data_IF_412183894928
#
_entry.id   IF_412183894928
#
_cell.length_a   1.000
_cell.length_b   1.000
_cell.length_c   1.000
_cell.angle_alpha   90.00
_cell.angle_beta   90.00
_cell.angle_gamma   90.00
#
_symmetry.space_group_name_H-M   'P 1'
#
loop_
_entity.id
_entity.type
_entity.pdbx_description
1 polymer ?
#
# COMPACT_ATOMS: atom_id res chain seq x y z
N UNK A 1 -39.42 -42.47 20.50
CA UNK A 1 -38.19 -41.84 20.27
C UNK A 1 -38.18 -40.58 20.73
N UNK A 2 -36.73 -40.06 21.77
CA UNK A 2 -36.73 -38.84 22.37
C UNK A 2 -35.69 -38.25 21.36
N UNK A 3 -35.98 -37.05 20.93
CA UNK A 3 -35.16 -36.14 20.17
C UNK A 3 -34.01 -35.58 20.97
N UNK A 4 -32.98 -36.17 20.13
CA UNK A 4 -31.49 -36.11 20.68
C UNK A 4 -31.39 -34.04 20.64
N UNK A 5 -31.10 -33.77 21.74
CA UNK A 5 -30.75 -32.19 21.89
C UNK A 5 -29.26 -32.05 21.59
N UNK A 6 -28.94 -31.22 20.42
CA UNK A 6 -28.33 -30.82 19.84
C UNK A 6 -27.20 -30.42 21.05
N UNK A 7 -25.55 -30.74 20.67
CA UNK A 7 -25.15 -29.96 21.93
C UNK A 7 -25.04 -28.46 22.13
N UNK A 8 -24.76 -27.83 22.84
CA UNK A 8 -25.08 -26.18 23.02
C UNK A 8 -23.48 -26.18 22.40
N UNK A 9 -23.25 -25.08 21.73
CA UNK A 9 -21.74 -24.72 21.09
C UNK A 9 -20.81 -23.99 22.73
N UNK A 10 -20.14 -24.57 23.04
CA UNK A 10 -18.74 -24.20 23.30
C UNK A 10 -18.69 -22.76 23.57
N UNK A 11 -19.26 -22.20 24.89
CA UNK A 11 -19.29 -21.37 25.07
C UNK A 11 -17.03 -20.38 24.87
N UNK A 12 -17.47 -19.53 24.12
CA UNK A 12 -16.22 -19.09 23.78
C UNK A 12 -15.61 -18.65 25.09
N UNK A 13 -14.48 -18.99 25.55
CA UNK A 13 -13.73 -18.65 26.93
C UNK A 13 -13.94 -17.30 27.03
N UNK A 14 -14.36 -16.15 27.95
CA UNK A 14 -14.28 -15.01 28.17
C UNK A 14 -12.19 -14.73 27.93
N UNK A 15 -11.68 -14.17 26.88
CA UNK A 15 -10.61 -13.74 27.30
C UNK A 15 -10.44 -13.09 28.12
N UNK A 16 -10.21 -14.06 29.58
CA UNK A 16 -9.53 -12.96 30.85
C UNK A 16 -8.88 -11.65 30.69
N UNK A 17 -8.88 -10.89 30.28
CA UNK A 17 -8.34 -9.43 30.65
C UNK A 17 -6.61 -10.09 30.83
N UNK A 18 -5.86 -10.19 29.49
CA UNK A 18 -4.29 -10.77 30.36
C UNK A 18 -4.20 -9.47 31.00
N UNK A 19 -3.80 -9.69 32.45
CA UNK A 19 -3.44 -8.51 33.57
C UNK A 19 -1.95 -7.77 32.09
N UNK A 20 -1.79 -6.69 31.77
CA UNK A 20 -0.88 -6.13 31.24
C UNK A 20 0.20 -6.21 32.33
N UNK A 21 1.65 -7.10 31.36
CA UNK A 21 2.45 -7.56 32.24
C UNK A 21 3.03 -6.25 33.05
N UNK A 22 3.17 -6.43 34.83
CA UNK A 22 3.73 -5.34 35.42
C UNK A 22 4.98 -4.50 35.23
N UNK A 23 4.65 -3.53 34.19
CA UNK A 23 5.37 -2.67 33.35
C UNK A 23 6.75 -2.37 34.50
N UNK A 24 8.13 -2.52 34.01
CA UNK A 24 9.24 -2.34 34.60
C UNK A 24 9.36 -0.74 35.25
N UNK A 25 9.95 -0.77 36.46
CA UNK A 25 9.81 0.81 36.96
C UNK A 25 10.32 2.50 35.58
N UNK A 26 11.10 1.83 34.87
CA UNK A 26 11.57 2.92 33.95
C UNK A 26 10.78 2.54 32.22
N UNK A 27 9.58 1.96 32.22
CA UNK A 27 8.78 1.91 31.25
C UNK A 27 8.62 3.22 30.07
N UNK A 28 8.25 4.05 31.16
CA UNK A 28 8.54 5.11 30.37
C UNK A 28 9.56 5.85 29.05
N UNK A 29 10.66 5.70 30.09
CA UNK A 29 11.85 5.82 29.36
C UNK A 29 12.47 5.17 27.74
N UNK A 30 11.74 3.98 28.57
CA UNK A 30 11.77 2.78 27.20
C UNK A 30 11.00 3.56 25.97
N UNK A 31 9.63 3.65 26.37
CA UNK A 31 8.45 4.27 25.51
C UNK A 31 9.43 5.86 24.65
N UNK A 32 9.75 6.38 25.57
CA UNK A 32 9.93 7.74 25.00
C UNK A 32 11.50 7.68 23.79
N UNK A 33 12.36 6.68 24.59
CA UNK A 33 13.35 5.80 23.42
C UNK A 33 12.76 5.79 22.56
N UNK A 34 12.09 4.93 22.17
CA UNK A 34 11.23 3.72 21.42
C UNK A 34 10.35 5.14 20.38
N UNK A 35 9.49 5.95 20.48
CA UNK A 35 9.46 7.07 20.26
C UNK A 35 10.00 8.21 19.50
N UNK A 36 11.33 8.50 19.89
CA UNK A 36 12.22 9.02 19.51
C UNK A 36 12.83 8.69 18.15
N UNK A 37 13.14 7.26 18.42
CA UNK A 37 14.09 6.39 17.16
C UNK A 37 12.77 6.25 16.09
N UNK A 38 11.34 6.41 16.40
CA UNK A 38 10.37 6.17 15.51
C UNK A 38 10.36 7.58 14.55
N UNK A 39 10.53 8.53 15.35
CA UNK A 39 10.37 9.78 14.48
C UNK A 39 11.34 9.86 14.28
N UNK A 40 12.82 9.90 14.61
CA UNK A 40 14.25 10.24 13.78
C UNK A 40 13.95 9.22 12.18
N UNK A 41 13.14 7.75 12.02
CA UNK A 41 13.11 6.98 11.33
C UNK A 41 12.28 6.96 10.12
N UNK A 42 11.06 8.05 10.92
CA UNK A 42 9.98 7.68 10.06
C UNK A 42 8.61 6.47 10.16
N UNK A 43 9.12 5.93 11.19
CA UNK A 43 8.51 4.60 11.91
C UNK A 43 9.30 3.10 10.78
N UNK A 44 10.22 3.38 10.34
CA UNK A 44 11.01 2.03 9.62
C UNK A 44 12.22 1.56 11.04
N UNK A 45 11.55 0.21 11.44
CA UNK A 45 13.00 -0.40 12.66
C UNK A 45 14.02 -0.44 12.03
N UNK A 46 14.93 0.47 12.67
CA UNK A 46 16.47 -0.21 12.29
C UNK A 46 16.97 -1.63 12.49
N UNK A 47 16.86 -2.12 13.19
CA UNK A 47 16.69 -3.37 14.06
C UNK A 47 16.91 -4.26 12.63
N UNK A 48 15.25 -4.38 12.67
CA UNK A 48 15.03 -5.01 11.10
C UNK A 48 15.52 -5.28 10.14
N UNK A 49 16.70 -3.73 10.09
CA UNK A 49 17.54 -3.78 8.49
C UNK A 49 18.35 -4.34 8.94
N UNK A 50 19.38 -4.39 10.01
CA UNK A 50 20.43 -4.84 10.33
C UNK A 50 20.05 -6.31 10.42
N UNK A 51 19.29 -6.87 10.99
CA UNK A 51 18.87 -8.07 10.87
C UNK A 51 19.23 -8.78 10.03
N UNK A 52 18.33 -8.68 9.19
CA UNK A 52 18.47 -8.73 7.87
C UNK A 52 19.25 -9.30 6.48
N UNK A 53 20.27 -8.26 6.60
CA UNK A 53 21.75 -7.82 6.37
C UNK A 53 22.38 -8.83 6.90
N UNK A 54 22.66 -9.13 8.58
CA UNK A 54 23.40 -9.48 9.39
C UNK A 54 22.95 -11.23 8.90
N UNK A 55 21.78 -11.66 8.84
CA UNK A 55 21.32 -13.08 8.86
C UNK A 55 21.84 -13.50 7.43
N UNK A 56 21.87 -12.80 6.41
CA UNK A 56 22.35 -12.98 4.67
C UNK A 56 23.26 -12.94 4.50
N UNK A 57 24.11 -12.17 5.56
CA UNK A 57 25.47 -11.84 5.14
C UNK A 57 26.30 -13.23 5.33
N UNK A 58 25.77 -13.57 7.00
CA UNK A 58 26.35 -14.36 7.97
C UNK A 58 25.79 -15.79 7.07
N UNK A 59 24.71 -16.64 6.67
CA UNK A 59 24.84 -17.43 5.64
C UNK A 59 25.39 -16.98 4.42
N UNK A 60 25.55 -16.55 3.62
CA UNK A 60 26.19 -15.96 2.26
C UNK A 60 28.13 -16.62 2.76
N UNK A 61 28.06 -15.82 3.68
CA UNK A 61 29.47 -16.01 4.38
C UNK A 61 29.75 -17.93 4.58
N UNK A 62 29.10 -18.54 5.17
CA UNK A 62 28.92 -19.81 5.47
C UNK A 62 28.89 -20.86 4.01
N UNK A 63 28.32 -20.24 3.09
CA UNK A 63 28.17 -21.43 1.83
C UNK A 63 28.86 -21.04 0.64
N UNK A 64 30.04 -21.80 0.74
CA UNK A 64 31.00 -21.39 -0.33
C UNK A 64 31.08 -21.67 -1.85
N UNK A 65 29.87 -23.05 -1.83
CA UNK A 65 29.28 -23.13 -3.40
C UNK A 65 28.43 -22.17 -3.76
N UNK A 66 27.45 -21.13 -2.76
CA UNK A 66 26.86 -20.27 -3.36
C UNK A 66 27.46 -18.96 -3.65
N UNK A 67 28.63 -19.00 -3.09
CA UNK A 67 29.87 -18.07 -3.42
C UNK A 67 30.36 -18.24 -4.63
N UNK A 68 30.85 -19.70 -5.01
CA UNK A 68 31.62 -19.91 -5.98
C UNK A 68 30.51 -19.79 -7.42
N UNK A 69 29.02 -19.88 -7.04
CA UNK A 69 27.99 -20.09 -8.21
C UNK A 69 28.01 -18.15 -8.45
N UNK A 70 27.65 -17.30 -7.33
CA UNK A 70 27.73 -15.65 -7.41
C UNK A 70 29.31 -15.04 -8.43
N UNK A 71 30.04 -15.72 -7.95
CA UNK A 71 31.20 -15.85 -8.80
C UNK A 71 31.59 -15.88 -9.99
N UNK A 72 31.02 -16.90 -10.45
CA UNK A 72 30.83 -17.48 -11.69
C UNK A 72 29.89 -16.88 -12.68
N UNK A 73 28.60 -16.47 -12.14
CA UNK A 73 28.12 -15.15 -12.97
C UNK A 73 28.39 -14.04 -13.09
N UNK A 74 29.12 -13.51 -12.06
CA UNK A 74 30.09 -11.99 -11.45
C UNK A 74 30.86 -12.07 -13.23
N UNK A 75 31.60 -13.59 -13.31
CA UNK A 75 32.58 -13.51 -14.10
C UNK A 75 31.82 -13.45 -15.48
N UNK A 76 30.93 -14.01 -16.06
CA UNK A 76 30.26 -14.60 -17.26
C UNK A 76 29.49 -13.05 -17.23
N UNK A 77 29.28 -12.35 -16.35
CA UNK A 77 28.45 -11.12 -16.79
C UNK A 77 29.55 -10.23 -17.25
N UNK A 78 30.67 -10.34 -16.03
CA UNK A 78 32.10 -9.35 -16.92
C UNK A 78 32.21 -9.56 -18.71
N UNK A 79 32.09 -11.09 -18.64
CA UNK A 79 32.84 -10.92 -20.19
C UNK A 79 31.18 -10.76 -21.17
N UNK A 80 30.59 -10.98 -20.99
CA UNK A 80 29.37 -10.58 -21.70
C UNK A 80 29.48 -8.57 -21.58
N UNK A 81 29.57 -8.23 -20.86
CA UNK A 81 30.13 -6.62 -20.92
C UNK A 81 30.87 -5.89 -21.17
N UNK A 82 32.29 -6.90 -21.67
CA UNK A 82 33.47 -6.77 -22.77
C UNK A 82 33.01 -6.73 -23.57
N UNK A 83 32.30 -7.95 -24.02
CA UNK A 83 31.72 -8.18 -24.79
C UNK A 83 31.08 -6.88 -25.98
N UNK A 84 30.23 -6.86 -25.33
CA UNK A 84 29.31 -5.80 -25.28
C UNK A 84 30.09 -4.27 -25.93
N UNK A 85 30.90 -3.87 -24.83
CA UNK A 85 31.48 -2.73 -24.83
C UNK A 85 32.59 -2.65 -25.86
N UNK A 86 33.40 -3.50 -26.77
CA UNK A 86 34.37 -4.20 -27.60
C UNK A 86 33.55 -3.82 -28.96
N UNK A 87 32.01 -4.88 -28.97
CA UNK A 87 31.34 -4.44 -30.24
C UNK A 87 30.50 -3.01 -30.77
N UNK A 88 30.11 -2.02 -29.38
CA UNK A 88 29.91 -0.55 -29.36
C UNK A 88 30.95 0.27 -29.50
N UNK A 89 32.60 -0.06 -29.28
CA UNK A 89 33.19 0.78 -29.89
C UNK A 89 33.64 0.27 -31.45
N UNK A 90 33.19 -0.67 -31.67
CA UNK A 90 33.49 -1.48 -33.50
C UNK A 90 32.28 -0.73 -33.84
N UNK A 91 31.58 0.25 -33.93
CA UNK A 91 30.52 0.91 -34.63
C UNK A 91 29.34 -0.43 -34.74
N UNK A 92 29.09 -1.48 -34.10
CA UNK A 92 28.33 -2.46 -34.60
C UNK A 92 27.18 -2.06 -33.77
N UNK A 93 25.87 -2.25 -33.59
CA UNK A 93 25.13 -3.02 -32.73
C UNK A 93 25.34 -4.26 -32.11
N UNK A 94 26.19 -4.38 -31.41
CA UNK A 94 26.47 -5.57 -30.69
C UNK A 94 25.02 -5.59 -29.69
N UNK A 95 24.91 -6.95 -29.66
CA UNK A 95 22.86 -7.02 -28.95
C UNK A 95 23.30 -6.89 -27.83
N UNK A 96 22.32 -6.33 -26.70
CA UNK A 96 22.50 -6.06 -25.34
C UNK A 96 22.38 -7.40 -24.49
N UNK A 97 23.49 -7.90 -23.83
CA UNK A 97 23.63 -8.59 -22.94
C UNK A 97 22.45 -9.06 -21.99
N UNK A 98 21.74 -7.71 -21.54
CA UNK A 98 21.04 -7.60 -20.18
C UNK A 98 19.81 -6.87 -20.73
N UNK A 99 18.67 -7.37 -20.74
CA UNK A 99 17.18 -6.71 -20.74
C UNK A 99 16.64 -6.32 -19.73
N UNK A 100 15.92 -4.77 -19.32
CA UNK A 100 15.54 -4.32 -18.46
C UNK A 100 14.24 -5.14 -18.30
N UNK A 101 13.86 -5.58 -16.80
CA UNK A 101 12.39 -6.14 -16.74
C UNK A 101 11.38 -5.67 -17.06
N UNK A 102 10.13 -6.05 -17.49
CA UNK A 102 9.07 -5.36 -17.94
C UNK A 102 8.56 -4.46 -17.82
N UNK A 103 8.50 -3.98 -16.32
CA UNK A 103 7.64 -3.36 -15.01
C UNK A 103 8.81 -2.06 -15.70
N UNK A 104 10.30 -1.88 -15.82
CA UNK A 104 11.91 -0.88 -15.42
C UNK A 104 10.91 -0.18 -16.88
N UNK A 105 10.53 0.91 -16.65
CA UNK A 105 10.20 1.93 -17.70
C UNK A 105 11.72 3.07 -17.26
N UNK A 106 12.37 2.84 -16.62
CA UNK A 106 13.65 3.87 -16.88
C UNK A 106 14.84 4.26 -17.52
N UNK A 107 14.65 3.04 -18.64
CA UNK A 107 15.70 2.86 -19.70
C UNK A 107 15.00 3.30 -21.09
N UNK A 108 13.92 3.53 -21.36
CA UNK A 108 12.93 3.82 -22.49
C UNK A 108 13.57 4.64 -23.55
N UNK A 109 14.31 5.54 -23.13
CA UNK A 109 14.42 6.37 -24.15
C UNK A 109 15.50 6.01 -25.22
N UNK A 110 15.62 6.65 -26.62
CA UNK A 110 16.75 5.98 -27.58
C UNK A 110 17.69 6.11 -27.15
N UNK A 111 18.65 6.66 -26.48
CA UNK A 111 19.80 7.38 -26.34
C UNK A 111 20.38 5.91 -25.24
N UNK A 112 19.43 5.56 -23.79
CA UNK A 112 19.79 4.33 -23.69
C UNK A 112 20.76 3.11 -24.66
N UNK A 113 20.09 2.76 -25.53
CA UNK A 113 20.70 2.16 -26.78
C UNK A 113 22.46 2.21 -27.48
N UNK A 114 22.61 3.46 -26.65
CA UNK A 114 23.86 4.07 -27.62
C UNK A 114 24.97 4.12 -26.81
N UNK A 115 26.29 3.92 -26.88
CA UNK A 115 27.23 4.66 -26.20
C UNK A 115 27.01 6.06 -25.80
N UNK A 116 27.80 6.86 -24.04
CA UNK A 116 27.82 5.85 -23.20
C UNK A 116 27.06 5.42 -22.40
N UNK A 117 25.81 5.58 -22.72
CA UNK A 117 24.43 5.06 -21.91
C UNK A 117 24.30 3.62 -21.33
N UNK A 118 24.72 2.73 -23.11
CA UNK A 118 24.52 1.58 -23.22
C UNK A 118 25.22 0.84 -22.26
N UNK A 119 26.17 1.32 -22.11
CA UNK A 119 27.57 1.11 -21.01
C UNK A 119 27.25 0.59 -19.55
N UNK A 120 26.85 2.45 -19.26
CA UNK A 120 26.00 2.11 -18.00
C UNK A 120 24.79 1.74 -17.28
N UNK A 121 23.72 1.17 -18.71
CA UNK A 121 22.97 0.77 -18.06
C UNK A 121 22.98 -0.81 -18.35
N UNK A 122 23.73 -1.27 -18.96
CA UNK A 122 24.35 -3.00 -18.93
C UNK A 122 25.01 -3.24 -17.88
N UNK A 123 25.94 -2.56 -17.70
CA UNK A 123 27.10 -2.76 -16.22
C UNK A 123 25.60 -2.86 -14.82
N UNK A 124 24.86 -1.94 -14.95
CA UNK A 124 24.19 -1.46 -13.92
C UNK A 124 23.07 -2.61 -14.07
N UNK A 125 22.47 -2.96 -15.10
CA UNK A 125 21.48 -4.33 -15.05
C UNK A 125 22.67 -5.55 -15.02
N UNK A 126 23.69 -5.55 -15.13
CA UNK A 126 24.40 -6.54 -14.71
C UNK A 126 24.24 -7.11 -12.89
N UNK A 127 24.49 -5.88 -12.67
CA UNK A 127 24.75 -5.74 -11.04
C UNK A 127 23.39 -6.18 -10.16
N UNK A 128 22.07 -5.60 -10.94
CA UNK A 128 21.21 -6.17 -10.42
C UNK A 128 20.63 -7.53 -10.93
N UNK A 129 21.01 -8.18 -12.21
CA UNK A 129 21.01 -9.25 -12.45
C UNK A 129 21.64 -10.55 -10.78
N UNK A 130 22.84 -9.67 -10.87
CA UNK A 130 23.39 -10.31 -9.59
C UNK A 130 22.83 -9.95 -8.00
N UNK A 131 22.63 -9.29 -8.47
CA UNK A 131 22.14 -9.28 -6.71
C UNK A 131 20.38 -9.84 -6.65
N UNK A 132 19.57 -9.63 -7.68
CA UNK A 132 18.63 -10.78 -7.70
C UNK A 132 18.88 -12.26 -7.31
N UNK A 133 20.24 -12.96 -8.05
CA UNK A 133 20.25 -14.40 -7.33
C UNK A 133 21.21 -14.25 -6.18
N UNK A 134 22.29 -12.90 -5.65
CA UNK A 134 22.44 -13.26 -4.42
C UNK A 134 21.97 -12.58 -2.87
N UNK A 135 20.06 -12.35 -3.26
CA UNK A 135 19.43 -12.48 -2.74
C UNK A 135 18.64 -13.84 -2.26
N UNK A 136 18.59 -14.40 -3.20
CA UNK A 136 17.84 -16.04 -3.57
C UNK A 136 17.45 -16.14 -1.76
N UNK A 137 17.10 -17.39 -2.18
CA UNK A 137 17.06 -18.25 -0.40
C UNK A 137 17.98 -18.56 -0.06
N UNK A 138 19.10 -18.63 0.67
CA UNK A 138 20.01 -19.67 1.17
C UNK A 138 19.33 -20.85 2.08
N UNK A 139 19.98 -21.41 2.03
CA UNK A 139 19.49 -22.72 3.21
C UNK A 139 19.91 -22.17 4.60
N UNK A 140 19.16 -22.53 5.15
CA UNK A 140 18.72 -21.82 6.67
C UNK A 140 18.66 -20.72 7.17
N UNK A 141 18.40 -19.62 5.88
CA UNK A 141 17.90 -18.42 6.01
C UNK A 141 16.73 -18.45 6.65
N UNK A 142 15.92 -17.52 7.10
CA UNK A 142 15.46 -17.31 7.40
C UNK A 142 14.21 -16.49 6.31
N UNK A 143 12.98 -17.31 5.84
CA UNK A 143 12.13 -16.90 4.61
C UNK A 143 11.96 -15.21 4.71
N UNK A 144 11.63 -14.54 6.16
CA UNK A 144 11.11 -13.44 6.04
C UNK A 144 12.32 -12.54 5.50
N UNK A 145 13.40 -12.71 6.41
CA UNK A 145 14.62 -12.07 6.37
C UNK A 145 15.17 -12.09 4.80
N UNK A 146 14.94 -13.39 4.05
CA UNK A 146 15.50 -13.33 2.96
C UNK A 146 14.35 -12.27 1.97
N UNK A 147 13.20 -12.39 2.39
CA UNK A 147 12.64 -11.34 1.24
C UNK A 147 12.39 -9.96 1.36
N UNK A 148 12.75 -9.80 3.38
CA UNK A 148 13.05 -8.15 3.82
C UNK A 148 14.26 -7.84 2.80
N UNK A 149 15.72 -8.72 2.85
CA UNK A 149 17.14 -7.70 1.94
C UNK A 149 17.05 -8.12 1.06
N UNK A 150 16.19 -9.06 0.03
CA UNK A 150 15.92 -8.97 -1.05
C UNK A 150 15.58 -7.48 -1.27
N UNK A 151 13.57 -7.34 -0.81
CA UNK A 151 13.54 -5.86 -0.76
C UNK A 151 14.37 -5.04 -0.73
N UNK A 152 15.73 -4.39 0.23
CA UNK A 152 16.40 -3.95 0.33
C UNK A 152 17.45 -3.46 -0.36
N UNK A 153 18.01 -4.79 -0.96
CA UNK A 153 18.78 -4.83 -1.86
C UNK A 153 18.30 -4.11 -3.53
N UNK A 154 16.89 -4.21 -3.51
CA UNK A 154 16.21 -3.85 -4.61
C UNK A 154 16.07 -2.20 -4.56
N UNK A 155 15.87 -1.65 -3.67
CA UNK A 155 15.72 -0.09 -3.18
C UNK A 155 16.58 0.40 -2.91
N UNK A 156 17.34 0.23 -2.70
CA UNK A 156 19.66 -0.13 -2.93
C UNK A 156 19.70 0.40 -4.29
N UNK A 157 19.55 -0.64 -5.05
CA UNK A 157 19.82 -0.13 -6.61
C UNK A 157 19.05 0.70 -7.22
N UNK A 158 17.69 0.81 -6.83
CA UNK A 158 16.58 1.42 -7.93
C UNK A 158 16.90 3.02 -7.45
N UNK A 159 17.58 3.29 -5.89
CA UNK A 159 18.62 4.77 -5.72
C UNK A 159 19.31 4.78 -6.63
N UNK A 160 20.40 4.11 -6.45
CA UNK A 160 21.85 4.34 -7.35
C UNK A 160 21.77 3.91 -8.64
N UNK A 161 20.65 4.16 -9.53
CA UNK A 161 20.49 3.74 -11.23
C UNK A 161 21.00 4.80 -11.42
N UNK A 162 21.11 4.68 -12.58
CA UNK A 162 22.06 5.79 -13.32
C UNK A 162 20.94 6.56 -14.01
N UNK A 163 19.82 6.02 -14.61
CA UNK A 163 18.68 7.10 -14.32
C UNK A 163 18.41 8.46 -13.63
N UNK A 164 18.90 7.61 -12.61
CA UNK A 164 18.79 8.67 -11.44
C UNK A 164 19.21 9.80 -10.87
N UNK A 165 20.62 10.27 -11.69
CA UNK A 165 21.75 11.29 -11.53
C UNK A 165 21.52 12.03 -13.21
N UNK A 166 21.27 13.37 -13.17
CA UNK A 166 20.88 13.96 -14.08
C UNK A 166 22.19 13.63 -15.14
N UNK A 167 23.84 13.72 -14.70
CA UNK A 167 24.63 13.48 -15.89
C UNK A 167 25.06 12.14 -16.30
N UNK A 168 24.33 11.40 -15.94
CA UNK A 168 24.01 9.99 -16.64
C UNK A 168 22.84 9.92 -17.32
N UNK A 169 22.00 10.55 -17.21
CA UNK A 169 20.41 10.18 -17.61
C UNK A 169 20.68 10.69 -19.00
N UNK A 170 20.01 10.53 -20.61
CA UNK A 170 20.29 11.32 -21.71
C UNK A 170 19.05 12.32 -21.37
N UNK A 171 17.62 11.59 -20.85
CA UNK A 171 16.50 12.20 -20.99
C UNK A 171 16.78 13.79 -20.57
N UNK A 172 17.38 13.37 -19.48
CA UNK A 172 17.45 15.64 -18.79
C UNK A 172 19.00 15.38 -19.46
N UNK A 173 20.03 15.16 -19.71
CA UNK A 173 20.95 16.32 -20.63
C UNK A 173 20.29 16.61 -21.78
N UNK A 174 19.50 15.74 -22.79
CA UNK A 174 18.63 16.52 -23.85
C UNK A 174 17.63 17.35 -23.58
N UNK A 175 16.84 17.48 -22.08
CA UNK A 175 16.30 18.80 -21.92
C UNK A 175 16.82 19.71 -21.12
N UNK A 176 18.08 19.42 -20.67
CA UNK A 176 19.29 20.51 -20.46
C UNK A 176 19.69 21.26 -21.64
N UNK A 177 19.89 20.77 -22.39
CA UNK A 177 20.44 21.09 -24.05
C UNK A 177 19.27 22.10 -24.20
N UNK A 178 17.79 21.39 -24.55
CA UNK A 178 16.89 22.24 -25.24
C UNK A 178 16.11 23.29 -24.70
N UNK A 179 16.72 23.42 -23.19
CA UNK A 179 15.61 24.36 -22.43
C UNK A 179 17.02 25.30 -21.86
N UNK A 180 18.10 25.52 -22.55
CA UNK A 180 19.14 25.67 -22.28
C UNK A 180 19.41 25.96 -20.39
N UNK A 181 19.45 24.52 -20.04
CA UNK A 181 19.20 24.61 -18.37
C UNK A 181 18.37 24.88 -17.50
N UNK A 182 17.39 25.44 -18.43
CA UNK A 182 15.85 25.86 -17.30
C UNK A 182 15.29 24.75 -16.15
N UNK A 183 15.14 23.59 -17.02
CA UNK A 183 14.85 22.60 -16.02
C UNK A 183 15.45 22.35 -15.09
N UNK A 184 17.13 22.55 -15.22
CA UNK A 184 17.35 22.11 -13.88
C UNK A 184 17.06 22.87 -12.81
N UNK A 185 16.52 24.69 -13.17
CA UNK A 185 16.78 25.61 -12.23
C UNK A 185 15.02 25.08 -11.58
N UNK A 186 14.44 24.83 -12.61
CA UNK A 186 12.76 25.11 -12.42
C UNK A 186 12.53 23.33 -11.38
N UNK A 187 13.71 22.38 -11.70
CA UNK A 187 13.75 21.05 -11.13
C UNK A 187 14.31 21.43 -9.40
N UNK A 188 15.09 22.44 -8.95
CA UNK A 188 16.28 22.54 -7.59
C UNK A 188 15.00 23.74 -7.03
N UNK A 189 14.26 24.38 -7.79
CA UNK A 189 13.12 24.85 -7.28
C UNK A 189 11.50 24.00 -6.58
N UNK A 190 11.69 23.50 -7.12
CA UNK A 190 10.67 22.17 -6.94
C UNK A 190 11.23 21.19 -5.73
N UNK A 191 12.51 20.63 -6.08
CA UNK A 191 13.24 20.42 -5.20
C UNK A 191 13.31 21.23 -3.51
N UNK A 192 13.51 22.46 -3.51
CA UNK A 192 13.49 23.02 -2.39
C UNK A 192 12.23 23.18 -1.93
N UNK A 193 11.10 23.64 -2.17
CA UNK A 193 9.60 23.19 -2.07
C UNK A 193 9.30 22.10 -1.42
N UNK A 194 10.11 20.70 -1.66
CA UNK A 194 9.16 19.33 -1.45
C UNK A 194 10.60 19.22 -0.12
N UNK A 195 11.41 19.61 -0.22
CA UNK A 195 12.15 19.88 1.25
C UNK A 195 11.87 20.89 1.89
N UNK A 196 11.51 21.63 1.86
CA UNK A 196 10.63 22.72 3.08
C UNK A 196 9.42 21.54 3.58
N UNK A 197 8.55 21.50 2.30
CA UNK A 197 7.31 20.87 2.92
C UNK A 197 7.60 19.51 3.77
N UNK A 198 8.71 18.37 3.28
CA UNK A 198 9.10 17.32 4.05
C UNK A 198 9.26 17.91 5.52
N UNK A 199 10.21 19.03 5.77
CA UNK A 199 10.93 19.04 7.40
C UNK A 199 9.64 20.21 7.91
N UNK A 200 8.41 20.51 7.53
CA UNK A 200 7.61 21.48 8.38
C UNK A 200 5.97 20.36 8.22
N UNK A 201 6.04 19.42 7.55
CA UNK A 201 5.08 18.52 7.84
C UNK A 201 3.40 19.64 7.41
N UNK A 202 3.86 21.15 6.64
CA UNK A 202 2.48 21.52 6.36
C UNK A 202 1.57 21.16 5.41
N UNK A 203 0.27 21.02 5.45
CA UNK A 203 -0.79 20.35 4.31
C UNK A 203 -0.20 21.29 3.45
N UNK A 204 -0.29 21.25 2.24
CA UNK A 204 -0.27 21.80 1.01
C UNK A 204 -2.27 21.71 0.83
N UNK A 205 -2.75 23.10 -0.02
CA UNK A 205 -4.07 23.49 -0.18
C UNK A 205 -3.74 22.36 -1.33
N UNK A 206 -5.14 21.88 -1.46
CA UNK A 206 -5.62 21.13 -2.47
C UNK A 206 -5.18 22.03 -4.16
N UNK A 207 -5.04 21.12 -5.12
CA UNK A 207 -4.66 22.31 -5.99
C UNK A 207 -5.75 22.93 -6.82
N UNK A 208 -5.69 23.35 -7.59
CA UNK A 208 -7.05 24.43 -8.26
C UNK A 208 -7.63 23.11 -8.99
N UNK A 209 -9.08 23.13 -9.24
CA UNK A 209 -9.94 22.13 -9.77
C UNK A 209 -10.67 20.68 -8.80
N UNK A 210 -9.83 21.00 -8.01
CA UNK A 210 -9.67 19.52 -7.00
C UNK A 210 -10.50 19.54 -5.81
N UNK A 211 -11.32 20.37 -6.12
CA UNK A 211 -12.31 21.05 -4.48
C UNK A 211 -13.32 19.95 -4.15
N UNK A 212 -13.19 19.36 -2.95
CA UNK A 212 -14.30 18.68 -2.49
C UNK A 212 -15.37 19.04 -2.01
N UNK A 213 -16.74 18.50 -2.39
CA UNK A 213 -18.12 19.06 -2.50
C UNK A 213 -18.37 19.64 -3.75
N UNK A 214 -17.84 20.30 -4.65
CA UNK A 214 -17.46 20.73 -6.02
C UNK A 214 -17.01 19.95 -7.20
N UNK A 215 -15.72 20.13 -6.96
CA UNK A 215 -15.57 19.16 -8.38
C UNK A 215 -15.19 17.75 -8.04
N UNK A 216 -14.63 16.98 -6.80
CA UNK A 216 -14.64 15.66 -5.98
C UNK A 216 -16.10 15.58 -5.17
N UNK A 217 -16.22 14.29 -4.93
CA UNK A 217 -17.20 13.75 -4.01
C UNK A 217 -18.65 14.54 -4.01
N UNK A 218 -18.89 14.87 -5.71
CA UNK A 218 -20.01 16.40 -5.76
C UNK A 218 -21.48 15.75 -6.16
N UNK A 219 -21.43 14.25 -5.86
CA UNK A 219 -22.97 13.49 -5.74
C UNK A 219 -24.01 14.13 -4.96
N UNK A 220 -25.05 14.37 -5.30
CA UNK A 220 -25.62 15.26 -4.34
C UNK A 220 -26.41 13.60 -3.77
N UNK A 221 -26.11 14.54 -2.08
CA UNK A 221 -26.10 13.71 -1.28
C UNK A 221 -26.10 14.32 0.41
N UNK A 222 -27.08 13.70 1.58
CA UNK A 222 -27.04 14.45 2.53
C UNK A 222 -26.63 13.23 3.85
N UNK A 223 -25.68 14.25 4.84
CA UNK A 223 -25.63 13.07 5.91
C UNK A 223 -27.03 12.93 6.97
N UNK A 224 -27.01 11.51 7.32
CA UNK A 224 -28.69 10.93 7.74
C UNK A 224 -28.02 10.23 9.26
N UNK A 225 -27.06 10.46 9.36
CA UNK A 225 -26.35 9.79 10.97
C UNK A 225 -24.88 9.97 11.13
N UNK A 226 -25.00 10.49 12.54
CA UNK A 226 -23.40 10.65 12.69
C UNK A 226 -23.15 10.33 14.28
N UNK A 227 -22.13 10.09 14.29
CA UNK A 227 -21.69 9.59 15.96
C UNK A 227 -20.25 10.03 15.59
N UNK A 228 -19.41 9.44 16.59
CA UNK A 228 -17.77 9.84 17.36
C UNK A 228 -17.15 9.34 16.12
N UNK A 229 -17.26 8.32 15.38
CA UNK A 229 -16.04 7.70 14.26
C UNK A 229 -16.55 8.28 12.97
N UNK A 230 -17.85 8.44 12.53
CA UNK A 230 -18.51 8.44 11.17
C UNK A 230 -19.67 9.17 11.26
N UNK A 231 -19.50 9.30 9.56
CA UNK A 231 -21.08 10.23 8.92
C UNK A 231 -21.35 9.42 8.26
N UNK A 232 -22.99 9.04 7.62
CA UNK A 232 -23.54 8.06 7.29
C UNK A 232 -24.62 9.28 5.90
N UNK A 233 -23.66 9.56 4.77
CA UNK A 233 -24.22 9.82 3.48
C UNK A 233 -24.92 9.13 2.69
N UNK A 234 -26.83 9.68 3.04
CA UNK A 234 -27.46 8.79 1.73
C UNK A 234 -27.58 9.99 0.32
N UNK A 235 -27.70 9.26 -0.98
CA UNK A 235 -27.22 9.88 -1.97
C UNK A 235 -28.49 10.03 -2.73
N UNK A 236 -29.14 11.15 -2.94
CA UNK A 236 -29.96 11.70 -3.61
C UNK A 236 -30.26 10.87 -4.77
N UNK A 237 -31.85 10.20 -5.11
CA UNK A 237 -32.28 9.48 -6.38
C UNK A 237 -31.66 9.88 -7.31
N UNK A 238 -31.36 9.38 -8.47
CA UNK A 238 -31.32 9.78 -10.08
C UNK A 238 -32.70 9.08 -10.98
N UNK A 239 -33.83 8.26 -10.41
CA UNK A 239 -34.21 7.77 -11.35
C UNK A 239 -35.49 7.97 -10.53
N UNK A 240 -37.02 7.52 -11.18
CA UNK A 240 -37.96 7.95 -10.77
C UNK A 240 -38.72 6.96 -9.82
N UNK A 241 -38.29 5.89 -9.88
CA UNK A 241 -38.10 4.62 -8.86
C UNK A 241 -36.82 3.93 -8.80
N UNK A 242 -36.56 2.80 -7.70
CA UNK A 242 -35.23 2.71 -7.28
C UNK A 242 -35.49 1.08 -6.66
N UNK A 243 -34.25 0.27 -6.69
CA UNK A 243 -34.31 -1.17 -6.37
C UNK A 243 -34.56 -1.11 -4.51
N UNK A 244 -35.52 -2.08 -3.51
CA UNK A 244 -35.77 -2.24 -2.52
C UNK A 244 -35.23 -2.49 -1.66
N UNK A 245 -34.11 -3.30 -2.25
CA UNK A 245 -32.81 -3.22 -1.11
C UNK A 245 -31.88 -2.08 -1.30
N UNK A 246 -31.18 -1.25 -0.42
CA UNK A 246 -29.94 -0.25 -0.72
C UNK A 246 -29.18 -0.90 -0.57
N UNK A 247 -27.80 -0.32 -1.06
CA UNK A 247 -26.19 -0.18 -1.29
C UNK A 247 -26.16 0.32 -0.26
N UNK A 248 -24.84 -0.61 1.19
CA UNK A 248 -23.91 0.31 2.07
C UNK A 248 -23.22 0.31 1.24
N UNK A 249 -21.90 1.17 1.26
CA UNK A 249 -20.47 1.14 0.84
C UNK A 249 -19.69 1.38 2.37
N UNK A 250 -19.14 0.22 2.34
CA UNK A 250 -17.57 0.73 3.88
C UNK A 250 -16.67 0.38 3.27
N UNK A 251 -15.93 2.14 2.68
CA UNK A 251 -15.24 2.43 2.34
C UNK A 251 -13.52 2.27 3.55
N UNK A 252 -11.92 2.19 3.03
CA UNK A 252 -11.27 2.10 3.95
C UNK A 252 -11.02 3.45 4.45
N UNK A 253 -10.43 3.55 5.79
CA UNK A 253 -10.12 5.08 6.81
C UNK A 253 -9.00 5.39 6.38
N UNK A 254 -8.09 4.70 5.55
CA UNK A 254 -6.98 4.98 5.43
C UNK A 254 -7.14 6.17 4.21
N UNK A 255 -7.72 6.09 3.43
CA UNK A 255 -7.94 7.25 2.68
C UNK A 255 -9.46 7.37 3.05
N UNK A 256 -9.78 8.50 2.17
CA UNK A 256 -11.48 8.97 2.37
C UNK A 256 -12.09 8.63 1.14
N UNK A 257 -13.19 8.40 1.66
CA UNK A 257 -14.45 7.68 1.14
C UNK A 257 -14.62 8.52 -0.37
N UNK A 258 -14.46 9.00 -1.08
CA UNK A 258 -14.26 10.15 -2.25
C UNK A 258 -13.88 9.56 -3.45
N UNK A 259 -12.70 8.49 -3.02
CA UNK A 259 -11.98 7.59 -3.83
C UNK A 259 -13.08 6.50 -4.63
N UNK A 260 -14.48 6.48 -4.09
CA UNK A 260 -15.56 5.80 -4.67
C UNK A 260 -16.22 6.51 -5.07
N UNK A 261 -16.46 8.00 -5.13
CA UNK A 261 -16.99 9.14 -5.89
C UNK A 261 -16.29 10.36 -6.16
N UNK A 262 -15.10 10.18 -7.14
CA UNK A 262 -14.11 11.11 -7.11
C UNK A 262 -14.69 12.23 -8.35
N UNK A 263 -14.40 12.44 -9.62
CA UNK A 263 -15.41 13.21 -10.26
C UNK A 263 -16.56 12.72 -10.64
N UNK A 264 -17.70 13.30 -11.60
CA UNK A 264 -18.98 13.02 -11.97
C UNK A 264 -18.55 12.14 -13.21
N UNK A 265 -17.65 11.57 -14.04
CA UNK A 265 -16.88 10.67 -14.85
C UNK A 265 -16.31 9.18 -14.36
N UNK A 266 -16.12 9.39 -13.14
CA UNK A 266 -15.47 7.69 -12.44
C UNK A 266 -15.99 7.82 -10.98
N UNK A 267 -16.80 8.37 -11.11
CA UNK A 267 -17.79 8.63 -9.20
C UNK A 267 -18.37 6.85 -9.47
N UNK A 268 -18.18 5.94 -9.24
CA UNK A 268 -19.21 4.57 -8.54
C UNK A 268 -20.43 4.65 -7.96
N UNK A 269 -20.43 5.72 -6.56
CA UNK A 269 -21.72 5.99 -6.33
C UNK A 269 -22.50 7.16 -6.89
N UNK A 270 -22.14 7.70 -7.82
CA UNK A 270 -22.97 8.38 -9.03
C UNK A 270 -23.45 7.22 -9.81
N UNK A 271 -23.09 6.68 -10.37
CA UNK A 271 -22.97 5.27 -11.50
C UNK A 271 -24.05 4.31 -10.93
N UNK A 272 -23.97 3.94 -8.99
CA UNK A 272 -25.06 3.05 -8.42
C UNK A 272 -26.48 3.80 -8.34
N UNK A 273 -26.43 5.46 -7.93
CA UNK A 273 -27.65 5.81 -8.03
C UNK A 273 -28.44 6.07 -9.52
N UNK A 274 -27.74 6.34 -10.13
CA UNK A 274 -27.96 6.07 -11.96
C UNK A 274 -28.69 4.86 -12.12
N UNK A 275 -28.09 3.64 -11.93
CA UNK A 275 -28.94 2.63 -11.97
C UNK A 275 -30.02 2.66 -10.90
N UNK A 276 -30.10 3.34 -10.18
CA UNK A 276 -31.78 3.34 -9.88
C UNK A 276 -31.48 2.26 -8.09
N UNK A 277 -29.81 2.45 -7.35
CA UNK A 277 -30.38 2.08 -6.01
C UNK A 277 -30.57 2.98 -5.30
N UNK A 278 -30.53 2.68 -4.16
CA UNK A 278 -30.86 3.88 -2.57
C UNK A 278 -29.48 3.24 -2.17
N UNK A 279 -28.19 4.45 -2.05
CA UNK A 279 -26.82 4.40 -2.13
C UNK A 279 -26.56 5.59 -0.61
N UNK A 280 -25.74 4.72 0.07
CA UNK A 280 -25.49 4.75 1.23
C UNK A 280 -23.69 4.76 1.73
N UNK A 281 -22.90 5.59 2.18
CA UNK A 281 -21.22 5.29 2.56
C UNK A 281 -21.64 6.10 3.55
N UNK A 282 -20.63 5.28 4.25
CA UNK A 282 -19.61 5.64 5.48
C UNK A 282 -18.75 6.77 5.27
N UNK A 283 -18.56 7.80 5.62
CA UNK A 283 -17.70 8.48 5.76
C UNK A 283 -16.77 8.63 7.07
N UNK A 284 -15.85 8.07 7.12
CA UNK A 284 -14.93 7.87 8.48
C UNK A 284 -14.58 9.60 8.68
N UNK A 285 -14.36 9.92 10.27
CA UNK A 285 -13.68 10.96 11.01
C UNK A 285 -12.35 10.85 10.70
N UNK A 286 -11.52 11.57 10.50
CA UNK A 286 -10.03 11.77 11.01
C UNK A 286 -9.87 12.00 12.35
N UNK A 287 -8.89 10.34 12.74
CA UNK A 287 -9.09 10.62 13.85
C UNK A 287 -7.89 11.33 14.95
N UNK A 288 -8.53 11.94 16.22
CA UNK A 288 -7.58 12.81 16.81
C UNK A 288 -6.83 12.15 18.01
N UNK A 289 -6.13 12.63 18.81
CA UNK A 289 -5.67 12.32 20.10
C UNK A 289 -6.21 11.51 21.09
N UNK A 290 -7.78 12.09 20.94
CA UNK A 290 -8.63 11.60 21.56
C UNK A 290 -9.38 10.12 21.67
N UNK A 291 -9.09 9.74 20.01
CA UNK A 291 -9.54 8.38 19.98
C UNK A 291 -8.43 7.78 19.63
N UNK A 292 -7.01 8.07 20.11
CA UNK A 292 -5.93 6.88 20.78
C UNK A 292 -6.50 5.03 20.81
N UNK A 293 -7.79 5.52 21.80
CA UNK A 293 -7.89 4.01 22.54
C UNK A 293 -9.13 3.31 21.38
N UNK A 294 -9.44 4.14 20.60
CA UNK A 294 -9.90 2.97 19.11
C UNK A 294 -9.71 1.99 18.73
N UNK A 295 -10.44 0.89 19.06
CA UNK A 295 -10.08 -0.76 18.98
C UNK A 295 -10.65 -1.13 17.46
N UNK A 296 -10.50 -2.19 16.70
CA UNK A 296 -10.84 -2.12 15.19
C UNK A 296 -12.61 -2.97 15.67
N UNK A 297 -12.80 -3.01 16.83
CA UNK A 297 -13.80 -3.57 17.60
C UNK A 297 -15.16 -2.58 17.59
N UNK A 298 -14.53 -1.42 18.20
CA UNK A 298 -15.48 -0.25 17.77
C UNK A 298 -15.94 0.47 16.51
N UNK A 299 -14.35 0.04 15.82
CA UNK A 299 -14.72 0.44 14.19
C UNK A 299 -15.77 -1.00 13.34
N UNK A 300 -16.29 -1.54 14.08
CA UNK A 300 -16.92 -2.79 14.11
C UNK A 300 -18.73 -2.47 14.20
N UNK A 301 -18.62 -1.95 15.44
CA UNK A 301 -19.91 -1.69 16.35
C UNK A 301 -20.36 -0.17 16.02
N UNK A 302 -19.65 0.55 16.38
CA UNK A 302 -19.82 2.04 16.26
C UNK A 302 -19.74 2.55 14.45
N UNK A 303 -19.45 1.54 14.07
CA UNK A 303 -19.31 1.70 12.39
C UNK A 303 -20.26 0.69 12.08
N UNK A 304 -19.80 -0.44 10.83
CA UNK A 304 -20.32 -0.61 10.43
C UNK A 304 -22.03 -1.19 10.64
N UNK A 305 -21.79 -2.10 11.79
CA UNK A 305 -23.19 -2.23 12.28
C UNK A 305 -24.27 -1.08 13.12
N UNK A 306 -23.46 0.18 13.47
CA UNK A 306 -24.38 1.47 13.38
C UNK A 306 -24.85 1.88 12.09
N UNK A 307 -23.91 2.01 11.04
CA UNK A 307 -24.61 2.28 9.88
C UNK A 307 -25.41 1.56 9.24
N UNK A 308 -25.31 -0.01 9.20
CA UNK A 308 -27.00 -0.69 9.11
C UNK A 308 -27.95 -0.47 10.00
N UNK A 309 -27.88 -0.25 11.21
CA UNK A 309 -29.13 -0.11 12.16
C UNK A 309 -29.44 1.33 11.45
N UNK A 310 -28.98 2.36 11.39
CA UNK A 310 -29.54 3.67 10.87
C UNK A 310 -30.45 3.61 8.77
N UNK A 311 -29.57 2.45 8.56
CA UNK A 311 -30.40 2.71 6.86
C UNK A 311 -31.78 1.64 7.45
N UNK A 312 -31.89 0.41 8.48
CA UNK A 312 -32.46 -0.23 8.22
C UNK A 312 -33.68 0.91 9.40
N UNK A 313 -33.50 1.79 9.56
CA UNK A 313 -34.70 2.90 10.67
C UNK A 313 -35.18 3.58 9.77
N UNK A 314 -34.36 4.12 8.52
CA UNK A 314 -34.69 4.58 7.02
C UNK A 314 -35.23 3.83 6.15
N UNK A 315 -34.73 2.69 6.01
CA UNK A 315 -35.63 1.94 5.25
C UNK A 315 -35.70 0.57 5.66
N UNK A 316 -37.53 0.54 6.58
CA UNK A 316 -37.49 -0.75 7.80
C UNK A 316 -37.93 -1.59 6.78
N UNK A 317 -37.27 -3.40 7.00
CA UNK A 317 -37.66 -4.58 6.95
C UNK A 317 -36.39 -4.67 5.39
N UNK A 318 -35.99 -3.93 5.35
CA UNK A 318 -35.02 -4.06 3.67
C UNK A 318 -33.70 -4.57 3.99
N UNK A 319 -33.29 -5.80 3.27
CA UNK A 319 -31.96 -5.91 3.26
C UNK A 319 -31.29 -5.57 2.59
N UNK A 320 -29.91 -5.21 3.09
CA UNK A 320 -29.00 -4.28 2.52
C UNK A 320 -27.85 -5.16 1.85
N UNK A 321 -27.81 -4.53 0.68
CA UNK A 321 -26.04 -4.95 -0.38
C UNK A 321 -25.04 -4.29 0.53
N UNK A 322 -24.39 -5.28 1.35
CA UNK A 322 -22.89 -4.00 1.50
C UNK A 322 -21.88 -4.03 0.74
N UNK A 323 -21.06 -3.30 0.32
CA UNK A 323 -19.51 -3.19 -0.36
C UNK A 323 -18.89 -2.87 0.33
N UNK A 324 -17.48 -3.06 0.60
CA UNK A 324 -16.68 -2.91 1.54
C UNK A 324 -15.44 -2.99 0.19
N UNK A 325 -14.64 -1.58 0.59
CA UNK A 325 -12.93 -1.26 -0.24
C UNK A 325 -12.41 -1.41 0.70
N UNK A 326 -11.34 -2.36 0.35
CA UNK A 326 -10.16 -2.31 1.31
C UNK A 326 -9.76 -2.90 1.93
N UNK A 327 -9.69 -2.17 3.45
CA UNK A 327 -9.52 -2.16 5.08
C UNK A 327 -11.61 -2.28 5.34
N UNK A 328 -12.19 -1.54 4.52
CA UNK A 328 -13.46 -1.39 4.79
C UNK A 328 -14.22 -2.89 4.30
N UNK A 329 -13.32 -3.69 3.29
CA UNK A 329 -13.65 -4.85 3.05
C UNK A 329 -13.38 -5.81 4.16
N UNK A 330 -12.19 -5.87 5.02
CA UNK A 330 -11.38 -6.50 5.70
C UNK A 330 -12.50 -6.45 6.96
N UNK A 331 -12.75 -5.55 7.09
CA UNK A 331 -14.04 -5.33 8.56
C UNK A 331 -15.22 -5.41 7.83
N UNK A 332 -15.93 -5.01 6.97
CA UNK A 332 -17.02 -6.06 6.74
C UNK A 332 -17.34 -7.28 6.59
N UNK A 333 -16.05 -7.86 6.18
CA UNK A 333 -16.43 -9.43 6.02
C UNK A 333 -16.00 -9.56 7.84
N UNK A 334 -15.50 -9.46 8.91
CA UNK A 334 -15.67 -9.67 10.22
C UNK A 334 -16.68 -9.20 10.51
N UNK A 335 -17.51 -7.79 10.09
CA UNK A 335 -18.89 -7.87 10.53
C UNK A 335 -19.97 -8.80 10.46
N UNK A 336 -19.92 -9.41 9.04
CA UNK A 336 -20.76 -10.41 8.36
C UNK A 336 -20.40 -11.58 9.12
N UNK A 337 -19.31 -12.18 9.25
CA UNK A 337 -19.17 -13.22 10.20
C UNK A 337 -19.91 -13.63 11.62
N UNK A 338 -19.77 -11.88 12.15
CA UNK A 338 -20.20 -11.92 13.45
C UNK A 338 -21.71 -11.80 13.52
N UNK A 339 -22.33 -11.25 12.65
CA UNK A 339 -23.59 -10.82 12.26
C UNK A 339 -24.37 -12.80 11.97
N UNK A 340 -23.30 -13.51 11.10
CA UNK A 340 -23.79 -14.90 11.00
C UNK A 340 -23.82 -15.35 12.59
N UNK A 341 -22.91 -15.61 12.87
CA UNK A 341 -23.08 -16.29 14.41
C UNK A 341 -23.90 -15.55 15.22
N UNK A 342 -24.40 -14.72 15.40
CA UNK A 342 -25.88 -13.83 16.45
C UNK A 342 -26.86 -14.26 15.49
N UNK A 343 -27.27 -14.80 14.31
CA UNK A 343 -28.22 -14.64 13.35
C UNK A 343 -29.10 -13.93 12.68
N UNK A 344 -28.15 -12.87 12.75
CA UNK A 344 -28.20 -11.60 12.37
C UNK A 344 -28.32 -11.70 10.66
N UNK A 345 -30.01 -11.27 9.72
CA UNK A 345 -30.15 -11.60 8.15
C UNK A 345 -29.72 -10.52 7.54
N UNK A 346 -29.40 -9.41 8.46
CA UNK A 346 -29.63 -7.56 7.47
C UNK A 346 -29.39 -7.52 6.50
N UNK A 347 -28.18 -8.77 5.67
CA UNK A 347 -27.25 -8.59 4.65
C UNK A 347 -27.71 -9.05 3.43
N UNK A 348 -28.20 -8.95 2.65
CA UNK A 348 -28.63 -9.60 1.54
C UNK A 348 -27.56 -10.36 0.44
N UNK A 349 -26.20 -9.17 0.53
CA UNK A 349 -25.08 -9.67 -0.14
C UNK A 349 -23.94 -8.70 0.48
N UNK A 350 -22.77 -9.84 0.44
CA UNK A 350 -21.15 -8.62 0.71
C UNK A 350 -20.80 -8.72 -0.54
N UNK A 351 -19.90 -7.73 -0.99
CA UNK A 351 -18.94 -7.42 -1.90
C UNK A 351 -17.85 -6.93 -1.55
N UNK A 352 -16.51 -7.60 -2.13
CA UNK A 352 -15.36 -7.37 -1.01
C UNK A 352 -14.23 -7.38 -2.69
N UNK A 353 -14.03 -5.36 -2.47
CA UNK A 353 -13.38 -4.89 -3.31
C UNK A 353 -11.90 -4.66 -3.54
N UNK A 354 -10.57 -5.25 -3.88
CA UNK A 354 -9.61 -5.01 -3.69
C UNK A 354 -9.60 -5.20 -1.71
N UNK A 355 -10.32 -6.56 -1.02
CA UNK A 355 -9.94 -6.69 0.54
C UNK A 355 -9.35 -7.84 0.93
N UNK A 356 -8.47 -7.53 1.44
CA UNK A 356 -8.00 -9.17 1.91
C UNK A 356 -8.71 -9.71 3.18
N UNK A 357 -8.85 -10.88 3.04
CA UNK A 357 -9.51 -11.37 4.58
C UNK A 357 -8.04 -12.52 4.91
N UNK A 358 -7.40 -13.33 4.10
CA UNK A 358 -6.41 -13.63 4.34
C UNK A 358 -5.29 -12.97 4.49
N UNK A 359 -4.47 -12.92 5.05
CA UNK A 359 -2.98 -12.48 5.74
C UNK A 359 -2.14 -13.05 5.94
N UNK A 360 -2.10 -14.60 5.42
CA UNK A 360 -1.04 -15.27 5.67
C UNK A 360 0.27 -14.87 4.35
N UNK A 361 -0.38 -14.65 3.00
CA UNK A 361 0.29 -13.82 2.17
C UNK A 361 0.20 -12.65 1.78
N UNK A 362 0.22 -11.34 2.67
CA UNK A 362 0.18 -10.39 2.43
C UNK A 362 1.32 -9.34 1.64
N UNK A 363 2.15 -10.44 0.95
CA UNK A 363 3.34 -9.29 0.27
C UNK A 363 4.04 -8.71 0.80
N UNK A 364 4.66 -7.85 0.40
CA UNK A 364 5.55 -6.47 0.61
C UNK A 364 5.11 -5.94 2.46
N UNK A 365 4.03 -6.08 2.66
CA UNK A 365 3.30 -5.42 3.80
C UNK A 365 3.88 -6.25 5.24
N UNK A 366 4.04 -7.53 5.20
CA UNK A 366 4.50 -8.56 5.86
C UNK A 366 6.05 -8.08 6.39
N UNK A 367 7.13 -7.37 5.37
CA UNK A 367 8.35 -7.00 5.92
C UNK A 367 8.40 -5.99 6.58
N UNK A 368 7.71 -5.27 7.08
CA UNK A 368 7.35 -4.14 7.92
C UNK A 368 6.83 -4.59 9.14
N UNK A 369 5.85 -5.83 9.32
CA UNK A 369 5.54 -6.06 10.68
C UNK A 369 7.08 -7.32 11.20
N UNK A 370 7.39 -7.00 12.51
CA UNK A 370 7.90 -7.47 13.48
C UNK A 370 7.30 -8.61 14.71
#
# INVERSE_FOLDING_TARGET
MPVERLPQPCGIPQAGAVPAPAGHPHGDLDRAGRAAVARATAGVSPQAVIDAWSDWATHLARSPGRQLELAELAQSSAFRLLGHAIGAAGGGAAPAPFEPKPYDHRFVHPAWRMPPFSLWQQGFLAVQDWWDQATDRLRGLRTHDADRMRFQARQTLDLVAPSNFPWLNPEIIEATLESCGRNLVEGAGHFSQDLLHTLTQVRRPAPEGYRIGTDLACTPGKVVYRNHILELIQYEPRTGSVHAEPVLIVPAWIMKYYILDLSPENSLVRYLVEQGFTVFVISWCNPTAAQAELSLDDYRKDGVMAAIDAINAIVPGARIHANGYCLGGTILAIAAATMARDGDARLASATLMAAQVDFVEAGELLLFLD
#
